data_IF_915572394915
#
_entry.id   IF_915572394915
#
_cell.length_a   1.000
_cell.length_b   1.000
_cell.length_c   1.000
_cell.angle_alpha   90.00
_cell.angle_beta   90.00
_cell.angle_gamma   90.00
#
_symmetry.space_group_name_H-M   'P 1'
#
loop_
_entity.id
_entity.type
_entity.pdbx_description
1 polymer ?
#
# COMPACT_ATOMS: atom_id res chain seq x y z
N UNK A 1 3.14 0.54 8.41
CA UNK A 1 2.05 0.79 8.91
C UNK A 1 1.26 0.02 9.22
N UNK A 2 0.10 0.07 10.20
CA UNK A 2 -0.70 -1.42 10.24
C UNK A 2 -2.09 -1.55 9.17
N UNK A 3 -1.78 -2.76 8.30
CA UNK A 3 -2.82 -3.21 7.28
C UNK A 3 -3.96 -2.34 7.59
N UNK A 4 -4.75 -2.17 8.17
CA UNK A 4 -6.20 -1.09 8.36
C UNK A 4 -5.80 -0.09 7.37
N UNK A 5 -4.65 0.74 8.13
CA UNK A 5 -4.73 2.41 8.13
C UNK A 5 -4.46 2.02 6.42
N UNK A 6 -3.87 1.11 5.39
CA UNK A 6 -3.24 0.99 4.50
C UNK A 6 -4.63 0.73 3.89
N UNK A 7 -5.46 0.22 4.43
CA UNK A 7 -7.12 -0.27 3.80
C UNK A 7 -7.84 1.11 3.59
N UNK A 8 -7.96 1.75 5.12
CA UNK A 8 -8.82 2.99 4.89
C UNK A 8 -8.08 4.25 4.01
N UNK A 9 -7.12 3.91 3.69
CA UNK A 9 -6.21 4.75 2.78
C UNK A 9 -6.52 4.20 1.15
N UNK A 10 -6.91 3.12 0.54
CA UNK A 10 -7.25 3.07 -0.44
C UNK A 10 -8.49 2.71 -0.76
N UNK A 11 -9.28 2.73 0.47
CA UNK A 11 -11.17 3.18 0.30
C UNK A 11 -10.84 4.41 -0.58
N UNK A 12 -10.18 5.48 0.24
CA UNK A 12 -10.16 7.10 0.06
C UNK A 12 -9.94 6.77 -1.09
N UNK A 13 -9.03 6.51 -1.87
CA UNK A 13 -8.23 6.34 -3.46
C UNK A 13 -10.07 5.95 -4.66
N UNK A 14 -10.53 5.25 -3.70
CA UNK A 14 -11.57 4.39 -4.60
C UNK A 14 -12.60 4.97 -4.94
N UNK A 15 -12.71 6.08 -3.29
CA UNK A 15 -14.10 6.85 -3.17
C UNK A 15 -13.84 8.24 -4.35
N UNK A 16 -13.01 8.69 -4.73
CA UNK A 16 -12.05 9.82 -5.50
C UNK A 16 -12.07 9.69 -6.67
N UNK A 17 -12.10 8.71 -7.07
CA UNK A 17 -12.03 7.88 -8.64
C UNK A 17 -13.62 7.41 -9.45
N UNK A 18 -13.45 6.99 -10.46
CA UNK A 18 -14.68 6.61 -11.29
C UNK A 18 -14.76 5.40 -10.93
N UNK A 19 -16.59 5.09 -10.89
CA UNK A 19 -16.49 3.27 -10.04
C UNK A 19 -15.90 2.71 -11.51
N UNK A 20 -15.50 1.35 -10.88
CA UNK A 20 -14.74 0.65 -11.74
C UNK A 20 -13.36 1.26 -11.83
N UNK A 21 -12.89 1.77 -11.89
CA UNK A 21 -11.63 2.55 -11.91
C UNK A 21 -10.42 1.40 -11.33
N UNK A 22 -9.95 0.28 -11.93
CA UNK A 22 -9.07 -0.19 -11.86
C UNK A 22 -7.35 0.12 -10.80
N UNK A 23 -7.64 -0.25 -9.61
CA UNK A 23 -6.58 0.12 -8.64
C UNK A 23 -5.46 -0.67 -8.15
N UNK A 24 -4.18 -0.23 -7.76
CA UNK A 24 -2.83 -1.22 -7.81
C UNK A 24 -1.93 -0.04 -6.98
N UNK A 25 -2.03 -1.08 -5.55
CA UNK A 25 -1.73 -0.37 -4.38
C UNK A 25 0.03 -1.04 -4.67
N UNK A 26 0.69 0.29 -4.20
CA UNK A 26 2.40 0.32 -4.43
C UNK A 26 2.93 1.06 -3.21
N UNK A 27 4.61 0.90 -2.54
CA UNK A 27 4.91 2.20 -1.93
C UNK A 27 4.92 3.22 -3.08
N UNK A 28 4.73 5.00 -2.30
CA UNK A 28 4.98 5.44 -3.19
C UNK A 28 6.40 6.23 -3.46
N UNK A 29 7.33 5.41 -3.13
CA UNK A 29 8.80 5.35 -3.41
C UNK A 29 9.94 3.83 -3.20
N UNK A 30 11.04 4.15 -4.05
CA UNK A 30 11.67 2.55 -4.21
C UNK A 30 12.03 2.21 -2.99
N UNK A 31 12.48 1.22 -2.50
CA UNK A 31 13.08 1.35 -0.61
C UNK A 31 14.86 1.29 -1.22
N UNK A 32 15.22 1.07 -2.64
CA UNK A 32 16.61 1.84 -3.16
C UNK A 32 17.02 3.67 -2.57
N UNK A 33 17.68 4.32 -1.43
CA UNK A 33 17.66 5.16 -1.15
C UNK A 33 17.68 6.38 -1.66
N UNK A 34 16.83 7.14 -2.53
CA UNK A 34 17.30 8.58 -2.92
C UNK A 34 18.38 9.14 -2.29
N UNK A 35 19.04 10.03 -2.67
CA UNK A 35 20.27 10.88 -1.71
C UNK A 35 20.57 10.47 -0.74
N UNK A 36 21.23 9.58 -0.60
CA UNK A 36 22.77 9.15 0.25
C UNK A 36 22.09 9.15 1.91
N UNK A 37 21.28 8.53 1.98
CA UNK A 37 20.56 8.37 3.30
C UNK A 37 20.59 6.48 2.99
N UNK A 38 21.23 5.12 3.94
CA UNK A 38 21.42 3.59 3.27
C UNK A 38 20.17 3.18 3.08
N UNK A 39 20.35 2.54 2.06
CA UNK A 39 19.13 1.07 1.64
C UNK A 39 18.38 0.68 3.18
N UNK A 40 17.05 0.75 2.84
CA UNK A 40 16.05 0.30 3.65
C UNK A 40 16.71 -1.03 4.18
N UNK A 41 16.86 -1.65 5.26
CA UNK A 41 17.00 -2.80 5.56
C UNK A 41 16.32 -3.73 4.86
N UNK A 42 16.65 -4.95 4.13
CA UNK A 42 15.97 -5.91 3.70
C UNK A 42 14.67 -6.72 4.12
N UNK A 43 14.92 -6.74 5.58
CA UNK A 43 13.52 -7.13 6.56
C UNK A 43 12.90 -6.06 6.83
N UNK A 44 12.87 -5.01 6.95
CA UNK A 44 11.86 -3.96 7.09
C UNK A 44 10.61 -3.77 5.99
N UNK A 45 11.72 -3.81 4.65
CA UNK A 45 11.48 -3.50 3.38
C UNK A 45 10.20 -4.38 3.26
N UNK A 46 10.60 -5.97 3.78
CA UNK A 46 9.71 -7.08 3.13
C UNK A 46 8.65 -6.80 4.68
N UNK A 47 8.58 -6.62 5.38
CA UNK A 47 7.58 -6.11 6.31
C UNK A 47 6.28 -5.30 5.87
N UNK A 48 7.21 -4.15 5.61
CA UNK A 48 6.37 -2.91 4.85
C UNK A 48 5.46 -3.38 3.70
N UNK A 49 6.41 -4.32 2.76
CA UNK A 49 5.02 -4.83 1.72
C UNK A 49 4.39 -6.37 2.07
N UNK A 50 4.45 -6.80 3.01
CA UNK A 50 3.59 -7.58 3.61
C UNK A 50 2.61 -7.12 4.13
N UNK A 51 2.62 -5.52 5.14
CA UNK A 51 1.72 -5.37 5.33
C UNK A 51 0.59 -4.31 4.53
N UNK A 52 1.44 -4.18 3.10
CA UNK A 52 0.88 -3.18 2.06
C UNK A 52 0.06 -4.56 1.30
N UNK A 53 0.59 -5.77 0.96
CA UNK A 53 -0.40 -6.99 0.96
C UNK A 53 -1.29 -7.07 1.41
N UNK A 54 -1.36 -7.70 2.74
CA UNK A 54 -2.39 -7.79 3.93
C UNK A 54 -3.42 -5.88 3.58
N UNK A 55 -3.10 -5.03 3.52
CA UNK A 55 -3.91 -4.20 3.30
C UNK A 55 -4.47 -4.07 2.44
N UNK A 56 -4.17 -4.14 1.34
CA UNK A 56 -4.58 -4.36 -0.17
C UNK A 56 -5.79 -5.45 -0.31
N UNK A 57 -5.76 -6.50 0.53
CA UNK A 57 -6.68 -8.10 0.59
C UNK A 57 -7.61 -6.93 1.43
N UNK A 58 -7.55 -6.27 2.60
CA UNK A 58 -8.65 -6.03 3.51
C UNK A 58 -9.01 -4.82 2.62
N UNK A 59 -8.97 -4.20 1.96
CA UNK A 59 -9.41 -2.81 0.66
C UNK A 59 -10.20 -3.53 0.01
N UNK A 60 -9.65 -4.45 -0.89
CA UNK A 60 -10.30 -5.41 -2.24
C UNK A 60 -11.57 -5.74 -1.40
N UNK A 61 -11.11 -6.82 -0.19
CA UNK A 61 -13.12 -7.03 0.21
C UNK A 61 -13.65 -6.25 0.72
N UNK A 62 -13.75 -4.83 1.26
CA UNK A 62 -14.59 -3.60 1.33
C UNK A 62 -15.23 -2.58 0.30
N UNK A 63 -14.51 -2.83 -0.90
CA UNK A 63 -14.32 -2.65 -2.17
C UNK A 63 -15.25 -2.66 -3.25
N UNK A 64 -14.74 -4.44 -3.35
CA UNK A 64 -15.35 -5.07 -4.35
C UNK A 64 -16.12 -6.84 -3.80
N UNK A 65 -16.24 -6.66 -2.26
CA UNK A 65 -16.96 -7.58 -1.61
C UNK A 65 -18.81 -7.65 -1.59
#
# INVERSE_FOLDING_TARGET
DHPETIADRLERVADAVADGTPLVAAPDCGFGTQAGLGMVDPEIAWAKLEALDEGAAIATERIYG
#
